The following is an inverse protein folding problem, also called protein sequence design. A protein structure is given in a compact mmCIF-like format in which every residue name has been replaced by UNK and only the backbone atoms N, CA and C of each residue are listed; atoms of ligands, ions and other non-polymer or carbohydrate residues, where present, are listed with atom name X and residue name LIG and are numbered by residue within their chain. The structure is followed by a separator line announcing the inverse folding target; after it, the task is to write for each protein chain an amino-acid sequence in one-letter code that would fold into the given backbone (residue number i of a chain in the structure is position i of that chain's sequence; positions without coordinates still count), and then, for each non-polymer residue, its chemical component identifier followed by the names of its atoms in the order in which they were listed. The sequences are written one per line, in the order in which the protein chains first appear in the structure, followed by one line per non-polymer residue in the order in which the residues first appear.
data_IF_638829436890
#
_entry.id   IF_638829436890
#
_cell.length_a   1.000
_cell.length_b   1.000
_cell.length_c   1.000
_cell.angle_alpha   90.00
_cell.angle_beta   90.00
_cell.angle_gamma   90.00
#
_symmetry.space_group_name_H-M   'P 1'
#
loop_
_entity.id
_entity.type
_entity.pdbx_description
1 polymer ?
#
# COMPACT_ATOMS: atom_id res chain seq x y z
N UNK A 1 -62.61 -10.07 21.65
CA UNK A 1 -61.43 -10.79 22.12
C UNK A 1 -60.30 -10.21 21.03
N UNK A 2 -60.50 -8.97 20.52
CA UNK A 2 -59.78 -8.76 19.00
C UNK A 2 -59.16 -7.66 19.43
N UNK A 3 -58.41 -6.53 19.94
CA UNK A 3 -57.89 -5.73 20.77
C UNK A 3 -56.30 -6.51 20.74
N UNK A 4 -56.17 -7.13 21.64
CA UNK A 4 -55.05 -7.89 22.26
C UNK A 4 -54.29 -8.55 20.45
N UNK A 5 -54.86 -9.31 19.85
CA UNK A 5 -54.26 -9.54 18.52
C UNK A 5 -53.90 -8.76 17.78
N UNK A 6 -54.80 -7.75 17.41
CA UNK A 6 -54.54 -7.04 16.72
C UNK A 6 -52.66 -6.26 17.06
N UNK A 7 -52.93 -5.86 18.58
CA UNK A 7 -51.55 -5.20 19.20
C UNK A 7 -50.05 -6.55 18.23
N UNK A 8 -50.75 -7.38 18.83
CA UNK A 8 -49.39 -8.78 18.63
C UNK A 8 -49.03 -8.59 16.88
N UNK A 9 -49.94 -8.53 16.35
CA UNK A 9 -49.59 -8.94 14.83
C UNK A 9 -49.41 -7.49 14.73
N UNK A 10 -49.19 -6.17 15.12
CA UNK A 10 -48.36 -5.01 14.57
C UNK A 10 -46.72 -5.30 15.09
N UNK A 11 -47.04 -5.32 16.25
CA UNK A 11 -45.44 -5.80 17.12
C UNK A 11 -44.69 -6.66 16.58
N UNK A 12 -45.25 -7.63 15.64
CA UNK A 12 -44.54 -8.35 15.01
C UNK A 12 -44.46 -8.40 13.98
N UNK A 13 -45.18 -7.29 13.22
CA UNK A 13 -44.73 -6.85 11.55
C UNK A 13 -43.49 -5.96 11.90
N UNK A 14 -43.39 -4.76 12.85
CA UNK A 14 -42.46 -3.96 13.13
C UNK A 14 -40.75 -4.73 13.44
N UNK A 15 -41.07 -5.91 14.36
CA UNK A 15 -40.18 -6.74 14.48
C UNK A 15 -39.77 -7.24 13.11
N UNK A 16 -40.48 -7.75 12.79
CA UNK A 16 -40.11 -8.49 11.48
C UNK A 16 -39.53 -7.31 10.28
N UNK A 17 -39.55 -6.03 10.26
CA UNK A 17 -39.53 -5.06 9.43
C UNK A 17 -37.89 -4.91 9.80
N UNK A 18 -37.72 -4.92 11.07
CA UNK A 18 -36.53 -4.21 12.08
C UNK A 18 -35.26 -5.39 11.24
N UNK A 19 -35.75 -6.88 11.60
CA UNK A 19 -34.99 -7.84 11.23
C UNK A 19 -34.57 -7.93 9.73
N UNK A 20 -35.37 -7.51 9.07
CA UNK A 20 -35.17 -7.49 7.35
C UNK A 20 -34.28 -6.01 7.64
N UNK A 21 -34.91 -5.51 7.82
CA UNK A 21 -33.63 -3.96 7.77
C UNK A 21 -32.19 -4.28 8.06
N UNK A 22 -32.05 -4.94 9.30
CA UNK A 22 -31.20 -5.29 10.08
C UNK A 22 -30.25 -5.84 9.12
N UNK A 23 -30.95 -7.30 8.54
CA UNK A 23 -30.00 -8.34 7.69
C UNK A 23 -29.56 -7.38 6.61
N UNK A 24 -30.03 -6.67 5.81
CA UNK A 24 -29.82 -5.82 4.37
C UNK A 24 -29.05 -4.99 4.74
N UNK A 25 -28.47 -4.39 6.03
CA UNK A 25 -27.59 -3.58 6.49
C UNK A 25 -25.88 -4.43 6.63
N UNK A 26 -26.29 -5.59 7.22
CA UNK A 26 -25.39 -6.52 7.69
C UNK A 26 -24.47 -7.01 6.23
N UNK A 27 -25.88 -7.56 5.47
CA UNK A 27 -24.97 -7.91 3.87
C UNK A 27 -24.47 -6.67 3.40
N UNK A 28 -24.97 -5.53 3.56
CA UNK A 28 -24.26 -4.67 2.80
C UNK A 28 -22.78 -4.55 3.17
N UNK A 29 -22.93 -4.33 4.34
CA UNK A 29 -20.96 -4.29 5.12
C UNK A 29 -20.29 -5.49 5.38
N UNK A 30 -20.83 -6.53 4.97
CA UNK A 30 -20.59 -8.31 4.88
C UNK A 30 -19.60 -7.76 3.33
N UNK A 31 -20.27 -7.65 2.16
CA UNK A 31 -20.30 -6.72 0.91
C UNK A 31 -18.79 -6.14 0.59
N UNK A 32 -18.61 -5.13 1.60
CA UNK A 32 -17.89 -3.92 1.64
C UNK A 32 -16.72 -4.71 1.96
N UNK A 33 -16.63 -5.69 3.23
CA UNK A 33 -15.41 -5.76 3.50
C UNK A 33 -14.64 -6.74 3.11
N UNK A 34 -15.61 -7.69 2.25
CA UNK A 34 -14.88 -8.74 1.22
C UNK A 34 -14.41 -8.09 -0.10
N UNK A 35 -15.05 -7.18 -0.57
CA UNK A 35 -14.82 -6.50 -1.92
C UNK A 35 -13.39 -5.62 -1.41
N UNK A 36 -13.29 -4.84 -0.16
CA UNK A 36 -11.92 -4.58 0.65
C UNK A 36 -10.81 -5.16 0.46
N UNK A 37 -11.46 -6.39 0.68
CA UNK A 37 -10.18 -7.68 1.40
C UNK A 37 -10.13 -8.50 0.09
N UNK A 38 -10.79 -8.38 -1.15
CA UNK A 38 -10.32 -8.68 -2.42
C UNK A 38 -9.23 -7.76 -2.99
N UNK A 39 -9.65 -6.66 -3.18
CA UNK A 39 -8.95 -5.14 -3.15
C UNK A 39 -7.05 -5.52 -2.58
N UNK A 40 -7.21 -5.76 -1.60
CA UNK A 40 -5.87 -5.44 -1.15
C UNK A 40 -5.22 -7.45 -1.61
N UNK A 41 -6.04 -7.88 -1.16
CA UNK A 41 -4.84 -9.14 -1.82
C UNK A 41 -4.33 -9.17 -3.21
N UNK A 42 -5.31 -8.63 -4.33
CA UNK A 42 -5.26 -8.21 -5.70
C UNK A 42 -3.99 -8.00 -5.58
N UNK A 43 -4.06 -6.43 -5.17
CA UNK A 43 -2.44 -5.52 -4.92
C UNK A 43 -1.43 -6.05 -3.86
N UNK A 44 -1.61 -6.76 -3.37
CA UNK A 44 -0.71 -7.64 -2.51
C UNK A 44 0.28 -8.77 -3.58
N UNK A 45 -0.59 -8.85 -4.53
CA UNK A 45 -0.20 -10.43 -5.58
C UNK A 45 0.38 -9.57 -6.83
N UNK A 46 -0.28 -8.22 -7.12
CA UNK A 46 0.28 -7.58 -8.21
C UNK A 46 1.48 -6.98 -7.90
N UNK A 47 1.47 -6.50 -6.57
CA UNK A 47 3.20 -6.01 -6.09
C UNK A 47 4.06 -7.20 -6.00
N UNK A 48 3.84 -8.44 -5.45
CA UNK A 48 4.70 -9.16 -5.65
C UNK A 48 5.33 -9.64 -7.12
N UNK A 49 4.54 -9.70 -8.26
CA UNK A 49 4.70 -9.99 -9.66
C UNK A 49 5.23 -9.07 -10.33
N UNK A 50 5.15 -7.42 -9.86
CA UNK A 50 6.16 -6.41 -10.32
C UNK A 50 7.71 -6.75 -9.39
N UNK A 51 7.75 -6.64 -8.27
CA UNK A 51 9.24 -7.01 -7.55
C UNK A 51 9.63 -8.38 -8.24
N UNK A 52 8.99 -9.49 -8.57
CA UNK A 52 9.69 -10.41 -9.36
C UNK A 52 9.93 -10.01 -10.70
N UNK A 53 9.53 -9.19 -11.50
CA UNK A 53 9.79 -8.97 -12.55
C UNK A 53 11.08 -7.95 -12.70
N UNK A 54 11.10 -7.37 -11.75
CA UNK A 54 12.45 -6.44 -11.61
C UNK A 54 13.68 -7.17 -11.38
N UNK A 55 13.26 -8.24 -10.20
CA UNK A 55 14.54 -9.03 -9.80
C UNK A 55 15.28 -10.05 -10.69
N UNK A 56 13.80 -10.31 -11.45
CA UNK A 56 14.29 -11.15 -13.21
C UNK A 56 15.06 -10.49 -14.19
N UNK A 57 14.75 -9.33 -14.73
CA UNK A 57 14.90 -8.13 -15.22
C UNK A 57 16.60 -8.08 -14.85
N UNK A 58 16.44 -7.89 -13.82
CA UNK A 58 17.86 -7.24 -13.50
C UNK A 58 18.89 -8.20 -13.57
N UNK A 59 18.77 -9.57 -12.88
CA UNK A 59 19.45 -10.70 -12.95
C UNK A 59 20.07 -11.41 -14.40
N UNK A 60 18.67 -11.48 -15.77
CA UNK A 60 18.89 -11.03 -16.19
C UNK A 60 20.45 -10.50 -17.44
N UNK A 61 20.44 -9.21 -16.99
CA UNK A 61 20.99 -8.17 -17.41
C UNK A 61 22.43 -8.01 -16.41
N UNK A 62 22.52 -9.22 -15.88
CA UNK A 62 23.69 -9.22 -15.01
C UNK A 62 23.99 -8.04 -13.73
N UNK A 63 22.60 -7.55 -13.13
CA UNK A 63 22.52 -6.42 -12.50
C UNK A 63 23.21 -5.12 -12.90
N UNK A 64 23.25 -4.76 -14.32
CA UNK A 64 23.77 -4.09 -15.26
C UNK A 64 25.33 -3.11 -14.57
N UNK A 65 25.90 -4.08 -14.01
CA UNK A 65 27.21 -4.21 -13.81
C UNK A 65 28.00 -4.51 -14.55
N UNK A 66 29.46 -3.74 -14.77
CA UNK A 66 30.46 -4.01 -15.67
C UNK A 66 31.96 -4.90 -14.60
N UNK A 67 31.43 -4.85 -12.91
CA UNK A 67 32.27 -5.82 -12.16
C UNK A 67 31.92 -6.16 -11.19
N UNK A 68 32.07 -6.92 -10.47
CA UNK A 68 31.46 -7.54 -9.22
C UNK A 68 31.08 -6.75 -8.27
N UNK A 69 32.12 -5.58 -8.05
CA UNK A 69 31.43 -4.85 -6.78
C UNK A 69 30.41 -3.89 -7.38
N UNK A 70 29.79 -3.42 -8.82
CA UNK A 70 29.18 -2.74 -9.27
C UNK A 70 27.49 -3.80 -9.09
N UNK A 71 27.92 -4.57 -9.56
CA UNK A 71 27.22 -6.02 -9.71
C UNK A 71 26.32 -5.87 -8.11
N UNK A 72 26.80 -6.49 -7.15
CA UNK A 72 26.72 -6.51 -5.81
C UNK A 72 25.91 -5.03 -5.21
N UNK A 73 26.26 -3.95 -5.83
CA UNK A 73 25.61 -2.70 -5.21
C UNK A 73 24.34 -2.81 -6.42
N UNK A 74 24.30 -3.30 -7.21
CA UNK A 74 23.31 -3.06 -8.23
C UNK A 74 22.29 -4.29 -7.67
N UNK A 75 22.53 -5.14 -7.49
CA UNK A 75 21.87 -6.56 -6.54
C UNK A 75 21.39 -5.39 -5.19
N UNK A 76 21.71 -4.63 -4.11
CA UNK A 76 20.87 -4.05 -3.52
C UNK A 76 19.96 -3.13 -3.65
N UNK A 77 20.73 -2.15 -5.30
CA UNK A 77 19.77 -1.47 -5.35
C UNK A 77 18.34 -1.82 -6.13
N UNK A 78 18.45 -3.14 -6.53
CA UNK A 78 17.11 -3.77 -7.07
C UNK A 78 15.96 -3.70 -5.62
N UNK A 79 16.39 -4.51 -4.66
CA UNK A 79 16.01 -4.79 -3.57
C UNK A 79 15.15 -3.28 -2.49
N UNK A 80 16.32 -2.31 -2.78
CA UNK A 80 15.97 -0.70 -2.29
C UNK A 80 15.09 -0.44 -3.06
N UNK A 81 14.92 -0.67 -4.00
CA UNK A 81 13.67 0.04 -5.33
C UNK A 81 12.24 -1.39 -4.98
N UNK A 82 12.56 -2.28 -4.66
CA UNK A 82 11.21 -3.06 -4.10
C UNK A 82 10.63 -2.57 -2.94
N UNK A 83 11.74 -2.09 -1.82
CA UNK A 83 11.13 -1.21 -0.74
C UNK A 83 10.39 0.22 -0.63
N UNK A 84 11.50 0.64 -1.55
CA UNK A 84 10.64 2.40 -1.57
C UNK A 84 9.77 2.64 -2.56
N UNK A 85 9.52 2.01 -3.88
CA UNK A 85 8.61 2.08 -4.88
C UNK A 85 7.19 1.33 -4.77
N UNK A 86 5.96 1.94 -4.85
CA UNK A 86 5.02 1.75 -5.16
C UNK A 86 4.85 0.75 -6.18
N UNK A 87 3.17 0.03 -6.26
CA UNK A 87 2.96 -0.88 -7.59
C UNK A 87 3.06 0.19 -8.69
N UNK A 88 2.78 1.11 -8.65
CA UNK A 88 2.28 1.87 -9.86
C UNK A 88 3.91 2.27 -10.59
N UNK A 89 4.55 2.52 -9.51
CA UNK A 89 6.05 2.80 -9.88
C UNK A 89 6.74 1.76 -10.16
N UNK A 90 6.75 0.94 -10.06
CA UNK A 90 7.16 -0.34 -10.10
C UNK A 90 6.76 -0.87 -11.81
N UNK A 91 5.47 -0.68 -11.66
CA UNK A 91 4.79 -1.01 -13.02
C UNK A 91 5.68 -0.07 -14.02
N UNK A 92 5.38 0.87 -13.82
CA UNK A 92 5.95 1.94 -15.13
C UNK A 92 7.33 1.77 -14.74
N UNK A 93 8.19 1.81 -13.79
CA UNK A 93 10.29 1.14 -14.00
C UNK A 93 9.81 -0.06 -15.04
N UNK A 94 9.38 -1.07 -14.65
CA UNK A 94 9.43 -2.51 -15.11
C UNK A 94 9.01 -2.08 -17.01
N UNK A 95 7.98 -1.53 -17.07
CA UNK A 95 7.56 -1.13 -18.72
C UNK A 95 8.75 -0.41 -19.29
N UNK A 96 9.48 0.68 -18.47
CA UNK A 96 10.60 1.84 -19.13
C UNK A 96 11.77 0.78 -19.46
N UNK A 97 12.10 0.10 -17.95
CA UNK A 97 13.23 -1.19 -18.47
C UNK A 97 13.24 -1.82 -19.64
N UNK A 98 11.90 -2.22 -20.08
CA UNK A 98 12.03 -2.59 -21.67
C UNK A 98 11.58 -2.15 -22.49
N UNK A 99 11.37 -1.01 -22.70
CA UNK A 99 11.51 -0.16 -24.13
C UNK A 99 12.63 0.76 -24.44
N UNK A 100 13.42 1.11 -23.56
CA UNK A 100 14.36 2.05 -23.04
C UNK A 100 15.76 1.35 -22.26
N UNK A 101 17.09 1.18 -22.91
CA UNK A 101 18.05 0.48 -22.28
C UNK A 101 18.30 0.71 -20.92
N UNK A 102 17.64 -0.70 -20.45
CA UNK A 102 17.45 -0.92 -18.49
C UNK A 102 18.64 -0.77 -17.88
N UNK A 103 19.83 -0.31 -18.23
CA UNK A 103 20.46 0.27 -17.17
C UNK A 103 20.36 1.14 -16.64
N UNK A 104 20.24 2.68 -17.58
CA UNK A 104 20.40 4.20 -17.08
C UNK A 104 18.47 4.51 -16.46
N UNK A 105 17.56 3.52 -17.11
CA UNK A 105 16.39 3.58 -16.52
C UNK A 105 16.56 3.08 -15.11
N UNK A 106 17.28 1.73 -14.93
CA UNK A 106 17.66 1.60 -13.50
C UNK A 106 18.36 2.48 -12.76
N UNK A 107 19.13 3.00 -13.25
CA UNK A 107 19.85 4.04 -12.00
C UNK A 107 19.47 5.47 -11.68
N UNK A 108 18.36 6.00 -12.85
CA UNK A 108 17.48 6.67 -12.48
C UNK A 108 16.51 6.53 -11.49
N UNK A 109 16.18 5.35 -11.54
CA UNK A 109 15.11 4.99 -10.57
C UNK A 109 15.57 4.81 -9.03
N UNK A 110 17.19 4.43 -9.04
CA UNK A 110 18.13 4.68 -7.64
C UNK A 110 17.78 5.88 -6.80
N UNK A 111 18.57 7.07 -8.32
CA UNK A 111 18.53 8.29 -7.58
C UNK A 111 17.20 8.68 -7.19
N UNK A 112 15.90 8.75 -7.50
CA UNK A 112 14.41 8.66 -7.34
C UNK A 112 14.37 8.51 -5.74
N UNK A 113 14.90 6.86 -5.36
CA UNK A 113 14.80 6.04 -4.54
C UNK A 113 15.69 6.59 -3.16
N UNK A 114 16.73 7.11 -3.67
CA UNK A 114 17.25 7.92 -2.70
C UNK A 114 16.78 9.36 -2.28
N UNK A 115 16.10 10.15 -3.16
CA UNK A 115 15.48 10.92 -2.82
C UNK A 115 14.25 11.46 -2.17
N UNK A 116 13.21 10.62 -2.16
CA UNK A 116 12.37 9.59 -1.46
C UNK A 116 12.68 9.40 -0.12
N UNK A 117 13.70 8.49 -0.09
CA UNK A 117 14.30 8.02 1.31
C UNK A 117 14.60 9.45 2.06
N UNK A 118 15.40 10.40 1.79
CA UNK A 118 16.31 11.46 1.98
C UNK A 118 15.24 12.84 2.49
N UNK A 119 14.07 12.42 1.84
CA UNK A 119 13.06 13.32 2.01
C UNK A 119 12.01 12.96 2.93
N UNK A 120 11.86 11.88 2.64
CA UNK A 120 10.77 11.21 4.17
C UNK A 120 11.94 11.03 5.63
N UNK A 121 13.03 11.15 5.39
CA UNK A 121 13.82 11.47 6.66
C UNK A 121 13.79 12.33 7.14
N UNK A 122 13.61 13.53 6.18
CA UNK A 122 13.85 15.10 6.91
C UNK A 122 12.37 15.48 7.32
N UNK A 123 11.29 14.80 6.46
CA UNK A 123 9.70 15.02 7.35
C UNK A 123 10.21 14.68 8.95
N UNK A 124 10.63 13.01 9.05
CA UNK A 124 11.13 12.51 10.45
C UNK A 124 11.27 13.56 11.20
N UNK A 125 12.14 14.06 10.79
CA UNK A 125 12.99 15.13 11.60
C UNK A 125 12.64 16.27 11.87
N UNK A 126 12.07 17.00 10.93
CA UNK A 126 11.43 18.16 11.58
C UNK A 126 10.29 17.77 12.35
N UNK A 127 9.35 16.47 11.95
CA UNK A 127 8.42 16.14 13.17
C UNK A 127 8.59 15.64 14.54
N UNK A 128 9.67 15.33 14.30
CA UNK A 128 10.97 14.74 16.10
C UNK A 128 11.21 16.59 16.65
N UNK A 129 12.04 17.41 15.98
CA UNK A 129 12.44 18.81 16.62
C UNK A 129 10.74 19.59 17.00
N UNK A 130 10.10 19.42 16.19
CA UNK A 130 8.73 20.30 16.48
C UNK A 130 8.15 19.49 18.11
N UNK A 131 8.20 18.14 18.02
CA UNK A 131 7.82 17.67 19.21
C UNK A 131 8.83 17.89 20.35
N UNK A 132 10.02 17.77 20.22
CA UNK A 132 11.14 18.31 21.52
C UNK A 132 10.98 19.79 21.89
N UNK A 133 10.58 20.67 20.67
CA UNK A 133 10.47 22.40 21.04
C UNK A 133 9.31 22.14 22.38
N UNK A 134 8.22 21.92 21.18
CA UNK A 134 6.60 21.41 22.54
C UNK A 134 6.99 21.23 24.11
N UNK A 135 7.53 20.04 23.66
CA UNK A 135 7.93 19.40 25.32
C UNK A 135 8.66 20.56 26.47
N UNK A 136 9.61 21.33 25.79
CA UNK A 136 10.59 22.24 26.70
C UNK A 136 9.91 23.77 26.98
N UNK A 137 8.83 23.78 25.83
CA UNK A 137 7.91 24.77 26.06
C UNK A 137 6.74 24.37 27.63
N UNK A 138 6.33 23.19 27.78
CA UNK A 138 5.62 22.95 28.75
C UNK A 138 6.48 22.22 30.03
N UNK A 139 7.55 22.58 30.36
CA UNK A 139 8.33 22.07 31.28
C UNK A 139 8.97 23.70 31.69
N UNK A 140 9.20 24.81 31.08
CA UNK A 140 9.38 26.39 31.70
C UNK A 140 8.01 27.02 31.85
N UNK A 141 7.07 26.85 31.97
CA UNK A 141 5.63 27.28 32.53
C UNK A 141 5.07 26.28 33.72
#
# INVERSE_FOLDING_TARGET
MDAVQAQRAEQEKTLREAQIAKERAEKAEQKRIEQIRIEKEQLKKALRKERKILRDKAKECKYFGNNDKEVLKNMEGVEKLCEIFTLLELQDLNKRMLEKGGRDIFLAALKTADIKIKSELDELNKVQNKRTDMKTEKQTK
#
